data_IF_524875474411
#
_entry.id   IF_524875474411
#
_cell.length_a   1.000
_cell.length_b   1.000
_cell.length_c   1.000
_cell.angle_alpha   90.00
_cell.angle_beta   90.00
_cell.angle_gamma   90.00
#
_symmetry.space_group_name_H-M   'P 1'
#
loop_
_entity.id
_entity.type
_entity.pdbx_description
1 polymer ?
#
# COMPACT_ATOMS: atom_id res chain seq x y z
N UNK A 1 6.53 -24.86 -3.25
CA UNK A 1 6.95 -25.67 -3.92
C UNK A 1 9.20 -24.20 -3.51
N UNK A 2 9.75 -25.17 -3.20
CA UNK A 2 11.01 -24.50 -2.65
C UNK A 2 12.14 -24.73 -4.25
N UNK A 3 12.47 -23.93 -4.66
CA UNK A 3 13.98 -24.18 -5.57
C UNK A 3 14.95 -24.01 -4.45
N UNK A 4 15.55 -25.41 -5.02
CA UNK A 4 17.01 -25.87 -4.93
C UNK A 4 18.16 -26.07 -6.13
N UNK A 5 19.18 -24.42 -6.53
CA UNK A 5 19.07 -24.69 -7.69
C UNK A 5 20.47 -25.70 -7.80
N UNK A 6 20.77 -26.93 -6.95
CA UNK A 6 21.25 -28.01 -7.26
C UNK A 6 20.13 -29.37 -7.28
N UNK A 7 19.22 -29.12 -7.41
CA UNK A 7 18.32 -29.83 -7.78
C UNK A 7 18.10 -30.36 -9.46
N UNK A 8 18.00 -31.68 -9.66
CA UNK A 8 17.96 -32.06 -11.21
C UNK A 8 16.38 -31.37 -11.13
N UNK A 9 16.54 -31.05 -13.10
CA UNK A 9 14.72 -30.57 -13.67
C UNK A 9 14.04 -31.83 -13.25
N UNK A 10 14.62 -33.33 -13.58
CA UNK A 10 14.32 -34.47 -13.06
C UNK A 10 13.43 -34.34 -11.96
N UNK A 11 13.65 -34.06 -11.00
CA UNK A 11 12.94 -34.06 -9.44
C UNK A 11 11.88 -33.19 -9.26
N UNK A 12 12.19 -31.56 -10.09
CA UNK A 12 11.36 -30.87 -10.38
C UNK A 12 10.29 -31.41 -10.88
N UNK A 13 10.25 -32.08 -11.72
CA UNK A 13 9.05 -32.68 -12.86
C UNK A 13 8.07 -33.62 -11.92
N UNK A 14 8.45 -34.63 -11.09
CA UNK A 14 7.95 -34.99 -10.29
C UNK A 14 7.13 -34.38 -8.88
N UNK A 15 8.13 -33.23 -9.19
CA UNK A 15 7.14 -32.56 -7.78
C UNK A 15 6.34 -31.90 -8.54
N UNK A 16 5.89 -31.49 -9.46
CA UNK A 16 5.00 -30.87 -10.78
C UNK A 16 3.85 -31.89 -10.57
N UNK A 17 4.21 -32.60 -10.49
CA UNK A 17 3.16 -33.92 -10.63
C UNK A 17 1.97 -33.83 -9.85
N UNK A 18 2.82 -33.23 -8.29
CA UNK A 18 2.13 -33.75 -7.03
C UNK A 18 1.28 -31.77 -7.24
N UNK A 19 1.73 -31.12 -7.68
CA UNK A 19 0.99 -29.63 -7.80
C UNK A 19 -0.01 -29.18 -8.92
N UNK A 20 -0.81 -30.67 -9.64
CA UNK A 20 -1.72 -30.56 -10.71
C UNK A 20 -3.01 -29.38 -10.25
N UNK A 21 -3.53 -30.22 -8.80
CA UNK A 21 -4.37 -29.11 -8.24
C UNK A 21 -4.47 -28.07 -7.68
N UNK A 22 -3.06 -27.71 -7.45
CA UNK A 22 -2.91 -26.36 -6.72
C UNK A 22 -3.55 -24.90 -6.93
N UNK A 23 -4.04 -24.13 -6.33
CA UNK A 23 -4.74 -22.92 -6.82
C UNK A 23 -3.73 -21.68 -6.65
N UNK A 24 -2.55 -22.09 -5.88
CA UNK A 24 -1.62 -20.96 -5.04
C UNK A 24 -0.33 -21.97 -5.08
N UNK A 25 0.78 -21.17 -5.47
CA UNK A 25 2.22 -21.90 -5.54
C UNK A 25 3.32 -20.38 -5.29
N UNK A 26 4.02 -21.02 -3.79
CA UNK A 26 5.10 -20.51 -3.53
C UNK A 26 6.12 -20.97 -4.57
N UNK A 27 7.07 -19.87 -4.88
CA UNK A 27 8.24 -20.18 -5.83
C UNK A 27 9.38 -19.22 -4.62
N UNK A 28 10.34 -20.01 -3.84
CA UNK A 28 11.50 -19.79 -3.20
C UNK A 28 12.41 -20.14 -3.04
N UNK A 29 13.61 -19.41 -2.80
CA UNK A 29 15.19 -20.29 -2.59
C UNK A 29 15.17 -20.68 -1.47
N UNK A 30 16.37 -21.18 -1.36
CA UNK A 30 16.80 -21.94 0.56
C UNK A 30 17.01 -21.00 0.76
N UNK A 31 16.78 -20.89 2.09
CA UNK A 31 17.00 -19.80 2.90
C UNK A 31 19.10 -19.83 3.23
N UNK A 32 19.22 -17.86 3.54
CA UNK A 32 20.70 -17.82 3.20
C UNK A 32 21.18 -18.00 1.97
N UNK A 33 20.80 -18.03 1.01
CA UNK A 33 21.21 -18.45 -0.13
C UNK A 33 21.34 -17.32 -1.38
N UNK A 34 21.13 -15.98 -0.62
CA UNK A 34 20.67 -14.54 -1.43
C UNK A 34 19.43 -14.58 -2.42
N UNK A 35 19.49 -13.85 -3.57
CA UNK A 35 18.35 -13.72 -4.36
C UNK A 35 19.12 -14.48 -5.22
N UNK A 36 17.80 -15.63 -6.04
CA UNK A 36 18.26 -16.16 -7.02
C UNK A 36 17.30 -16.30 -8.43
N UNK A 37 18.33 -16.60 -9.70
CA UNK A 37 17.37 -16.65 -10.83
C UNK A 37 16.70 -17.89 -11.16
N UNK A 38 15.75 -17.90 -11.23
CA UNK A 38 15.22 -18.74 -11.61
C UNK A 38 15.46 -19.36 -13.02
N UNK A 39 15.10 -20.69 -13.29
CA UNK A 39 15.06 -20.94 -14.61
C UNK A 39 13.94 -21.46 -15.66
N UNK A 40 14.06 -20.81 -16.72
CA UNK A 40 13.32 -20.74 -17.38
C UNK A 40 12.42 -21.93 -17.73
N UNK A 41 12.76 -23.10 -17.63
CA UNK A 41 11.94 -24.62 -17.25
C UNK A 41 11.24 -24.58 -16.67
N UNK A 42 11.09 -23.89 -15.49
CA UNK A 42 10.55 -24.18 -14.42
C UNK A 42 9.21 -23.09 -14.68
N UNK A 43 9.43 -21.76 -14.72
CA UNK A 43 8.12 -21.22 -15.55
C UNK A 43 7.09 -22.34 -16.34
N UNK A 44 8.03 -22.66 -17.37
CA UNK A 44 6.87 -24.13 -18.27
C UNK A 44 6.32 -25.06 -17.42
N UNK A 45 6.91 -25.53 -16.66
CA UNK A 45 6.06 -26.48 -15.93
C UNK A 45 4.97 -25.99 -14.77
N UNK A 46 5.26 -24.86 -14.62
CA UNK A 46 4.08 -23.83 -13.45
C UNK A 46 2.94 -23.32 -14.37
N UNK A 47 3.28 -23.50 -15.22
CA UNK A 47 2.53 -22.68 -16.69
C UNK A 47 1.22 -24.25 -16.64
N UNK A 48 1.58 -25.49 -16.49
CA UNK A 48 1.08 -26.28 -17.17
C UNK A 48 0.19 -26.93 -15.84
N UNK A 49 0.08 -25.92 -14.67
CA UNK A 49 -0.52 -26.53 -13.53
C UNK A 49 -1.94 -25.92 -14.02
N UNK A 50 -3.15 -26.73 -13.64
CA UNK A 50 -4.51 -26.53 -14.62
C UNK A 50 -5.24 -25.44 -13.99
N UNK A 51 -4.86 -25.74 -12.69
CA UNK A 51 -6.09 -25.17 -11.27
C UNK A 51 -5.68 -23.62 -10.77
N UNK A 52 -3.96 -23.45 -11.55
CA UNK A 52 -3.41 -22.21 -10.84
C UNK A 52 -4.00 -20.96 -10.95
N UNK A 53 -4.10 -19.96 -10.11
CA UNK A 53 -4.72 -18.94 -10.10
C UNK A 53 -3.58 -18.03 -9.49
N UNK A 54 -3.13 -18.11 -8.43
CA UNK A 54 -1.83 -17.59 -7.76
C UNK A 54 -0.45 -18.14 -7.71
N UNK A 55 0.04 -16.53 -7.73
CA UNK A 55 1.51 -17.04 -7.52
C UNK A 55 2.24 -16.03 -6.57
N UNK A 56 2.90 -16.94 -5.58
CA UNK A 56 3.93 -15.98 -4.70
C UNK A 56 5.18 -16.12 -4.88
N UNK A 57 6.21 -15.10 -5.73
CA UNK A 57 7.80 -14.78 -6.03
C UNK A 57 8.38 -14.47 -4.68
N UNK A 58 9.14 -15.63 -3.95
CA UNK A 58 9.99 -14.99 -2.55
C UNK A 58 11.31 -14.64 -2.93
N UNK A 59 12.10 -14.07 -2.27
CA UNK A 59 13.86 -13.68 -2.50
C UNK A 59 14.66 -14.50 -3.97
N UNK A 60 13.27 -13.72 -5.09
CA UNK A 60 13.92 -13.89 -6.22
C UNK A 60 14.52 -12.67 -7.22
N UNK A 61 15.49 -13.48 -8.04
CA UNK A 61 15.75 -12.64 -9.47
C UNK A 61 14.88 -12.47 -10.13
N UNK A 62 14.11 -11.55 -10.38
CA UNK A 62 12.81 -11.04 -11.42
C UNK A 62 13.44 -10.30 -12.93
N UNK A 63 13.73 -11.90 -13.66
CA UNK A 63 14.44 -11.25 -14.44
C UNK A 63 12.94 -10.86 -15.59
N UNK A 64 13.76 -10.81 -17.25
CA UNK A 64 12.16 -11.02 -18.36
C UNK A 64 11.67 -12.15 -17.98
N UNK A 65 12.32 -13.14 -17.83
CA UNK A 65 11.70 -14.40 -18.11
C UNK A 65 10.37 -14.56 -17.31
N UNK A 66 10.30 -14.59 -16.11
CA UNK A 66 9.39 -13.93 -15.24
C UNK A 66 8.20 -12.79 -15.58
N UNK A 67 9.08 -12.06 -16.13
CA UNK A 67 7.69 -10.91 -16.68
C UNK A 67 6.96 -11.34 -17.93
N UNK A 68 7.55 -12.60 -18.78
CA UNK A 68 6.96 -12.67 -19.91
C UNK A 68 6.14 -13.88 -19.55
N UNK A 69 6.61 -14.73 -18.63
CA UNK A 69 5.70 -15.45 -18.01
C UNK A 69 4.40 -14.84 -17.54
N UNK A 70 4.14 -13.37 -16.76
CA UNK A 70 3.27 -13.20 -16.30
C UNK A 70 2.84 -12.59 -17.41
N UNK A 71 3.35 -11.80 -18.45
CA UNK A 71 2.33 -11.44 -19.39
C UNK A 71 1.87 -11.81 -20.42
N UNK A 72 2.33 -13.30 -20.35
CA UNK A 72 1.73 -14.35 -21.61
C UNK A 72 0.67 -15.52 -20.65
N UNK A 73 0.37 -15.12 -18.90
CA UNK A 73 -0.53 -15.87 -18.49
C UNK A 73 -1.67 -15.48 -18.21
N UNK A 74 -3.00 -16.25 -19.00
CA UNK A 74 -4.49 -16.26 -18.96
C UNK A 74 -5.14 -16.49 -17.45
N UNK A 75 -4.59 -17.25 -16.27
CA UNK A 75 -4.97 -17.17 -15.60
C UNK A 75 -4.55 -17.13 -14.17
N UNK A 76 -3.54 -16.15 -14.01
CA UNK A 76 -2.89 -15.76 -12.70
C UNK A 76 -4.01 -15.04 -12.55
N UNK A 77 -4.59 -14.58 -11.53
CA UNK A 77 -5.47 -13.96 -11.29
C UNK A 77 -4.74 -12.53 -9.75
N UNK A 78 -4.00 -13.55 -8.98
CA UNK A 78 -3.07 -12.91 -7.89
C UNK A 78 -1.50 -13.15 -7.74
N UNK A 79 -0.72 -12.11 -7.43
CA UNK A 79 0.60 -12.05 -7.96
C UNK A 79 1.26 -11.46 -6.56
N UNK A 80 1.64 -11.99 -5.98
CA UNK A 80 2.60 -12.02 -4.87
C UNK A 80 4.42 -11.65 -5.03
N UNK A 81 5.15 -10.23 -5.21
CA UNK A 81 6.37 -10.08 -5.31
C UNK A 81 7.20 -10.11 -3.59
N UNK A 82 7.86 -11.00 -3.10
CA UNK A 82 8.41 -10.63 -2.01
C UNK A 82 9.92 -10.66 -1.67
N UNK A 83 10.33 -9.74 -1.39
CA UNK A 83 12.02 -9.35 -1.44
C UNK A 83 12.60 -9.96 -2.85
N UNK A 84 12.09 -9.29 -3.69
CA UNK A 84 12.76 -9.25 -5.38
C UNK A 84 13.66 -8.58 -5.68
N UNK A 85 14.28 -8.80 -6.50
CA UNK A 85 15.09 -7.83 -7.20
C UNK A 85 14.93 -7.60 -8.49
N UNK A 86 14.56 -6.66 -9.36
CA UNK A 86 14.23 -6.47 -10.44
C UNK A 86 15.34 -6.42 -11.29
N UNK A 87 16.10 -7.23 -12.33
CA UNK A 87 16.86 -7.04 -12.88
C UNK A 87 17.08 -5.87 -14.23
N UNK A 88 17.80 -5.01 -14.07
CA UNK A 88 17.84 -3.73 -14.21
C UNK A 88 17.44 -3.38 -16.31
N UNK A 89 16.02 -3.71 -16.17
CA UNK A 89 15.60 -3.33 -17.59
C UNK A 89 14.46 -2.19 -17.67
N UNK A 90 14.66 -1.55 -18.59
CA UNK A 90 13.71 -1.07 -19.08
C UNK A 90 12.38 -1.48 -19.07
N UNK A 91 11.20 -1.30 -18.04
CA UNK A 91 9.73 -2.24 -18.53
C UNK A 91 8.75 -1.06 -19.52
N UNK A 92 9.53 0.21 -19.70
CA UNK A 92 8.90 0.95 -20.88
C UNK A 92 8.86 0.18 -22.31
N UNK A 93 9.77 -0.56 -22.16
CA UNK A 93 9.62 -1.13 -23.75
C UNK A 93 9.13 -2.33 -24.02
N UNK A 94 7.94 -2.96 -22.85
CA UNK A 94 7.10 -3.96 -22.87
C UNK A 94 5.33 -3.38 -23.24
N UNK A 95 5.25 -4.25 -24.20
CA UNK A 95 3.57 -3.55 -24.02
C UNK A 95 2.29 -4.48 -23.81
N UNK A 96 1.69 -3.62 -22.79
CA UNK A 96 0.74 -3.90 -21.67
C UNK A 96 -0.01 -5.24 -22.46
N UNK A 97 -0.12 -6.66 -21.81
CA UNK A 97 -0.74 -7.78 -22.62
C UNK A 97 -1.51 -8.63 -21.72
N UNK A 98 -1.48 -8.26 -19.93
CA UNK A 98 -1.99 -9.25 -19.27
C UNK A 98 -3.62 -8.77 -18.62
N UNK A 99 -4.59 -9.12 -18.87
CA UNK A 99 -5.65 -8.96 -18.49
C UNK A 99 -6.10 -9.59 -17.42
N UNK A 100 -5.14 -11.15 -17.02
CA UNK A 100 -6.02 -11.58 -16.16
C UNK A 100 -5.63 -11.74 -14.48
N UNK A 101 -4.50 -10.88 -14.05
CA UNK A 101 -3.84 -10.12 -13.20
C UNK A 101 -4.78 -9.01 -12.59
N UNK A 102 -5.21 -9.97 -11.32
CA UNK A 102 -6.39 -8.65 -10.53
C UNK A 102 -6.23 -8.10 -9.64
N UNK A 103 -5.14 -8.72 -8.70
CA UNK A 103 -4.37 -8.66 -7.87
C UNK A 103 -2.84 -9.05 -7.66
N UNK A 104 -2.20 -7.31 -7.16
CA UNK A 104 -0.71 -7.50 -7.53
C UNK A 104 -0.23 -6.98 -5.69
N UNK A 105 0.39 -7.85 -4.74
CA UNK A 105 1.49 -7.37 -3.78
C UNK A 105 3.06 -7.39 -4.38
N UNK A 106 3.33 -6.39 -3.92
CA UNK A 106 4.66 -6.23 -3.55
C UNK A 106 5.38 -5.64 -2.52
N UNK A 107 6.23 -6.66 -1.61
CA UNK A 107 6.94 -6.30 -0.80
C UNK A 107 8.15 -6.48 -0.63
N UNK A 108 8.87 -5.50 0.54
CA UNK A 108 10.35 -6.12 0.79
C UNK A 108 11.38 -5.56 -0.38
N UNK A 109 10.75 -5.01 -1.45
CA UNK A 109 11.73 -4.31 -3.05
C UNK A 109 12.53 -3.62 -2.62
N UNK A 110 14.02 -3.93 -3.43
CA UNK A 110 15.01 -2.84 -3.31
C UNK A 110 14.72 -1.62 -4.70
N UNK A 111 13.60 -2.23 -5.10
CA UNK A 111 13.62 -1.22 -6.51
C UNK A 111 13.04 0.34 -6.08
N UNK A 112 13.89 1.53 -6.66
CA UNK A 112 13.31 2.47 -6.25
C UNK A 112 11.82 2.73 -6.88
N UNK A 113 10.76 3.76 -5.98
CA UNK A 113 10.01 3.83 -6.97
C UNK A 113 9.82 5.19 -7.86
N UNK A 114 10.42 4.75 -9.18
CA UNK A 114 10.55 5.83 -10.37
C UNK A 114 9.55 5.56 -11.35
N UNK A 115 9.71 6.08 -12.81
CA UNK A 115 9.00 6.24 -13.78
C UNK A 115 9.24 4.44 -14.05
N UNK A 116 10.19 4.01 -14.70
CA UNK A 116 9.86 2.71 -14.38
C UNK A 116 9.13 1.80 -13.83
N UNK A 117 9.13 1.86 -12.23
CA UNK A 117 8.51 1.32 -11.83
C UNK A 117 7.00 1.50 -12.14
N UNK A 118 5.99 2.71 -12.80
CA UNK A 118 5.02 2.80 -12.90
C UNK A 118 4.83 2.26 -13.92
N UNK A 119 5.86 2.01 -15.28
CA UNK A 119 5.55 1.33 -16.00
C UNK A 119 5.25 -0.25 -15.82
N UNK A 120 6.07 -0.72 -14.74
CA UNK A 120 6.25 -2.13 -14.65
C UNK A 120 4.71 -2.54 -14.17
N UNK A 121 4.34 -1.49 -13.28
CA UNK A 121 2.77 -1.16 -12.71
C UNK A 121 1.50 -1.68 -13.77
N UNK A 122 2.14 -0.46 -14.92
CA UNK A 122 1.11 -0.15 -16.22
C UNK A 122 0.82 -1.54 -17.17
N UNK A 123 1.66 -2.57 -16.94
CA UNK A 123 1.64 -3.98 -17.90
C UNK A 123 0.50 -4.64 -17.65
N UNK A 124 -0.37 -4.22 -16.39
CA UNK A 124 -1.68 -5.20 -16.07
C UNK A 124 -2.59 -4.69 -15.88
N UNK A 125 -3.47 -4.36 -16.86
CA UNK A 125 -4.75 -3.94 -16.88
C UNK A 125 -5.83 -4.14 -16.12
N UNK A 126 -5.76 -5.01 -15.47
CA UNK A 126 -6.79 -5.54 -15.01
C UNK A 126 -7.30 -5.00 -13.22
N UNK A 127 -5.97 -4.77 -12.68
CA UNK A 127 -5.51 -4.96 -11.27
C UNK A 127 -6.56 -3.87 -10.48
N UNK A 128 -7.03 -4.93 -9.61
CA UNK A 128 -8.34 -3.94 -9.05
C UNK A 128 -7.72 -3.76 -7.45
N UNK A 129 -7.15 -4.72 -7.42
CA UNK A 129 -6.16 -4.68 -5.66
C UNK A 129 -4.68 -4.70 -6.07
N UNK A 130 -4.40 -3.31 -5.19
CA UNK A 130 -3.15 -2.75 -5.19
C UNK A 130 -2.42 -3.10 -4.24
N UNK A 131 -0.92 -4.05 -3.69
CA UNK A 131 -0.69 -3.12 -1.88
C UNK A 131 0.92 -3.35 -3.06
N UNK A 132 1.69 -2.40 -1.98
CA UNK A 132 3.05 -1.71 -2.06
C UNK A 132 3.69 -1.63 -1.26
N UNK A 133 5.04 -2.12 -0.83
CA UNK A 133 5.93 -1.42 -0.29
C UNK A 133 6.71 -0.55 -0.77
N UNK A 134 7.04 0.65 -0.52
CA UNK A 134 8.28 1.40 -1.05
C UNK A 134 9.08 1.57 -0.09
N UNK A 135 10.58 0.80 -0.55
CA UNK A 135 11.86 1.43 0.11
C UNK A 135 12.21 2.46 -0.25
N UNK A 136 12.31 2.88 -1.66
CA UNK A 136 13.36 4.20 -1.92
C UNK A 136 12.13 4.94 -2.96
N UNK A 137 12.52 6.08 -2.81
CA UNK A 137 11.21 6.97 -3.73
C UNK A 137 12.53 7.97 -4.70
N UNK A 138 12.40 7.86 -5.78
CA UNK A 138 13.37 9.23 -6.63
C UNK A 138 13.04 10.34 -6.53
N UNK A 139 13.74 11.23 -6.06
CA UNK A 139 13.55 12.65 -5.78
C UNK A 139 13.23 13.16 -7.69
N UNK A 140 13.33 12.87 -8.29
CA UNK A 140 13.25 13.77 -9.56
C UNK A 140 12.04 13.11 -10.15
N UNK A 141 11.07 12.08 -10.02
CA UNK A 141 10.34 11.36 -10.56
C UNK A 141 9.00 12.83 -10.41
N UNK A 142 9.05 13.58 -9.07
CA UNK A 142 8.02 14.26 -9.51
C UNK A 142 8.00 15.56 -10.35
N UNK A 143 9.19 15.85 -10.58
CA UNK A 143 9.76 16.67 -12.03
C UNK A 143 9.19 15.76 -13.37
N UNK A 144 9.65 14.13 -13.00
CA UNK A 144 9.43 13.79 -14.87
C UNK A 144 7.90 13.28 -14.69
N UNK A 145 6.91 13.45 -13.81
CA UNK A 145 5.47 13.45 -13.99
C UNK A 145 5.20 14.39 -14.10
N UNK A 146 5.73 15.52 -13.58
CA UNK A 146 5.20 17.05 -14.43
C UNK A 146 5.46 17.33 -16.12
N UNK A 147 6.81 16.72 -16.19
CA UNK A 147 6.92 17.34 -18.16
C UNK A 147 6.10 16.09 -18.55
N UNK A 148 5.79 15.10 -18.37
CA UNK A 148 4.65 14.01 -19.06
C UNK A 148 4.07 14.23 -18.77
N UNK A 149 2.86 14.85 -17.99
CA UNK A 149 1.44 15.16 -17.54
C UNK A 149 1.63 15.84 -17.10
N UNK A 150 1.50 17.11 -17.84
CA UNK A 150 1.23 19.00 -16.95
C UNK A 150 -0.03 18.90 -16.86
N UNK A 151 0.11 19.72 -15.34
CA UNK A 151 -1.04 20.31 -13.92
C UNK A 151 -2.08 20.39 -14.54
N UNK A 152 -3.12 20.06 -15.36
CA UNK A 152 -4.26 19.48 -16.10
C UNK A 152 -4.46 18.17 -15.36
N UNK A 153 -5.24 18.38 -14.04
CA UNK A 153 -5.62 17.45 -13.28
C UNK A 153 -6.57 16.50 -13.95
N UNK A 154 -7.35 16.95 -14.70
CA UNK A 154 -8.27 16.64 -15.75
C UNK A 154 -7.47 16.12 -16.84
N UNK A 155 -6.75 14.96 -16.80
CA UNK A 155 -6.42 14.21 -18.02
C UNK A 155 -7.82 13.83 -18.59
N UNK A 156 -8.00 14.28 -19.65
CA UNK A 156 -9.45 13.60 -20.26
C UNK A 156 -8.44 11.96 -20.76
N UNK A 157 -8.98 11.07 -20.33
CA UNK A 157 -9.12 10.03 -20.03
C UNK A 157 -9.10 8.92 -21.47
N UNK A 158 -7.55 9.37 -22.57
CA UNK A 158 -8.22 8.62 -24.00
C UNK A 158 -7.88 7.23 -24.22
N UNK A 159 -7.19 6.67 -22.69
CA UNK A 159 -6.90 5.35 -22.20
C UNK A 159 -7.86 5.13 -21.21
N UNK A 160 -8.74 4.23 -21.13
CA UNK A 160 -9.15 3.17 -20.27
C UNK A 160 -7.94 2.17 -19.00
N UNK A 161 -8.11 3.44 -18.06
CA UNK A 161 -6.99 2.93 -16.89
C UNK A 161 -7.54 2.02 -15.97
N UNK A 162 -7.00 0.87 -15.34
CA UNK A 162 -7.26 -0.19 -14.43
C UNK A 162 -8.21 0.78 -13.10
N UNK A 163 -9.46 0.40 -12.85
CA UNK A 163 -10.19 0.91 -11.69
C UNK A 163 -10.12 -0.08 -10.49
N UNK A 164 -9.26 0.83 -9.58
CA UNK A 164 -8.77 -0.28 -8.14
C UNK A 164 -9.75 -0.20 -7.44
N UNK A 165 -10.21 -1.16 -6.47
CA UNK A 165 -11.40 -0.81 -5.58
C UNK A 165 -10.69 -1.12 -4.23
N UNK A 166 -9.48 -1.24 -4.04
CA UNK A 166 -8.58 -1.50 -2.52
C UNK A 166 -7.13 -1.06 -2.92
N UNK A 167 -6.23 -0.27 -2.43
CA UNK A 167 -5.05 0.46 -2.39
C UNK A 167 -4.53 0.18 -1.37
N UNK A 168 -3.12 -0.47 -0.52
CA UNK A 168 -2.58 0.04 0.48
C UNK A 168 -1.00 0.15 0.06
N UNK A 169 -0.42 1.08 0.70
CA UNK A 169 1.08 1.85 0.06
C UNK A 169 1.43 1.97 1.87
N UNK A 170 2.73 1.28 1.80
CA UNK A 170 3.67 1.28 2.88
C UNK A 170 4.99 1.88 2.58
N UNK A 171 5.52 2.71 3.20
CA UNK A 171 7.05 3.08 3.04
C UNK A 171 7.87 2.67 4.16
N UNK A 172 9.10 2.70 3.56
CA UNK A 172 10.34 2.86 4.35
C UNK A 172 9.94 3.43 5.64
N UNK A 173 10.42 3.33 6.90
CA UNK A 173 10.85 4.37 8.01
C UNK A 173 11.52 5.18 7.55
N UNK A 174 12.71 5.42 6.72
CA UNK A 174 13.85 5.51 5.84
C UNK A 174 13.64 7.06 5.19
N UNK A 175 12.21 6.64 4.79
CA UNK A 175 11.95 7.71 3.56
C UNK A 175 11.09 8.47 4.72
N UNK A 176 11.93 9.91 4.92
CA UNK A 176 11.36 11.57 5.73
C UNK A 176 11.11 12.57 5.05
N UNK A 177 10.51 12.53 3.75
CA UNK A 177 9.88 13.69 2.89
C UNK A 177 8.71 13.34 2.84
N UNK A 178 8.12 14.11 2.15
CA UNK A 178 6.42 14.09 1.33
C UNK A 178 6.58 13.79 0.27
N UNK A 179 5.88 12.82 -0.24
CA UNK A 179 6.35 12.23 -1.78
C UNK A 179 4.75 11.95 -2.57
N UNK A 180 4.15 12.34 -4.30
CA UNK A 180 3.20 12.25 -4.47
C UNK A 180 3.06 11.14 -4.84
N UNK A 181 2.57 9.69 -4.05
CA UNK A 181 2.23 8.34 -4.18
C UNK A 181 1.00 8.53 -5.15
N UNK A 182 0.30 9.05 -4.30
CA UNK A 182 -1.19 8.71 -5.02
C UNK A 182 -1.53 9.62 -6.49
N UNK A 183 -0.58 10.65 -6.62
CA UNK A 183 -0.79 11.43 -8.38
C UNK A 183 0.05 10.34 -8.79
N UNK A 184 1.37 9.91 -8.75
CA UNK A 184 2.30 9.34 -9.28
C UNK A 184 1.28 8.05 -9.96
N UNK A 185 0.54 7.10 -8.75
CA UNK A 185 -0.50 6.00 -8.97
C UNK A 185 -1.80 6.54 -9.83
N UNK A 186 -2.20 7.56 -10.15
CA UNK A 186 -3.46 8.01 -10.58
C UNK A 186 -3.05 8.46 -12.49
N UNK A 187 -1.65 8.33 -12.63
CA UNK A 187 -1.57 8.07 -13.91
C UNK A 187 -1.53 6.66 -14.55
N UNK A 188 -1.27 5.39 -13.48
CA UNK A 188 -1.39 4.06 -14.17
C UNK A 188 -2.56 3.94 -13.61
N UNK A 189 -3.86 3.89 -12.57
CA UNK A 189 -4.72 3.55 -11.99
C UNK A 189 -5.86 4.52 -12.28
N UNK A 190 -6.90 4.19 -12.09
CA UNK A 190 -8.24 5.05 -11.96
C UNK A 190 -8.67 4.74 -10.83
N UNK A 191 -8.82 5.48 -9.44
CA UNK A 191 -8.79 5.46 -8.37
C UNK A 191 -10.15 6.33 -8.02
N UNK A 192 -11.17 6.52 -9.31
CA UNK A 192 -12.48 6.66 -8.66
C UNK A 192 -13.11 6.29 -7.93
N UNK A 193 -13.42 4.92 -8.13
CA UNK A 193 -13.65 3.95 -7.53
C UNK A 193 -13.38 2.99 -6.30
N UNK A 194 -12.29 3.74 -5.74
CA UNK A 194 -11.38 2.91 -4.78
C UNK A 194 -12.46 3.37 -3.18
N UNK A 195 -12.49 1.80 -2.54
CA UNK A 195 -13.34 1.84 -1.57
C UNK A 195 -12.37 1.60 -0.35
N UNK A 196 -11.55 1.12 -0.68
CA UNK A 196 -10.43 0.93 0.70
C UNK A 196 -9.00 1.45 0.31
N UNK A 197 -8.33 2.33 1.15
CA UNK A 197 -7.33 2.91 0.94
C UNK A 197 -7.02 3.16 2.63
N UNK A 198 -5.51 2.25 2.12
CA UNK A 198 -4.67 1.96 3.23
C UNK A 198 -3.04 3.02 2.92
N UNK A 199 -2.49 4.02 4.52
CA UNK A 199 -1.22 4.50 3.78
C UNK A 199 -0.76 4.65 5.10
N UNK A 200 0.87 4.31 4.67
CA UNK A 200 1.59 4.10 5.77
C UNK A 200 2.81 4.83 5.35
N UNK A 201 2.44 6.09 5.27
CA UNK A 201 3.48 6.69 4.97
C UNK A 201 4.59 8.07 6.05
N UNK A 202 5.32 8.72 5.56
CA UNK A 202 5.75 9.90 6.38
C UNK A 202 4.60 11.22 6.37
N UNK A 203 4.37 11.54 5.27
CA UNK A 203 3.45 12.64 4.93
C UNK A 203 2.87 12.70 3.42
N UNK A 204 1.62 13.33 3.38
CA UNK A 204 1.28 13.51 2.26
C UNK A 204 1.65 14.75 1.49
N UNK A 205 1.84 14.86 0.11
CA UNK A 205 1.70 15.57 -0.95
C UNK A 205 0.87 16.07 -1.10
N UNK A 206 0.66 18.08 -1.42
CA UNK A 206 -0.28 18.46 -1.90
C UNK A 206 -1.17 18.01 -3.22
N UNK A 207 -0.18 17.53 -3.96
CA UNK A 207 -0.81 16.56 -5.06
C UNK A 207 -1.46 15.29 -4.57
N UNK A 208 -1.39 14.81 -3.47
CA UNK A 208 -2.25 13.14 -3.04
C UNK A 208 -3.29 13.87 -2.51
N UNK A 209 -3.34 14.75 -1.71
CA UNK A 209 -4.59 15.22 -1.49
C UNK A 209 -5.82 15.92 -2.46
N UNK A 210 -5.00 16.91 -3.83
CA UNK A 210 -5.79 16.96 -4.58
C UNK A 210 -6.33 15.04 -5.52
N UNK A 211 -5.99 14.04 -5.56
CA UNK A 211 -6.41 13.03 -6.10
C UNK A 211 -7.71 12.91 -5.18
N UNK A 212 -6.97 12.60 -3.50
CA UNK A 212 -8.10 12.34 -2.44
C UNK A 212 -9.65 13.12 -2.91
N UNK A 213 -9.23 14.61 -2.78
CA UNK A 213 -10.44 15.22 -3.22
C UNK A 213 -11.46 14.82 -4.34
N UNK A 214 -11.23 14.08 -5.15
CA UNK A 214 -11.85 13.42 -6.68
C UNK A 214 -12.72 12.50 -6.69
N UNK A 215 -11.75 11.62 -4.92
CA UNK A 215 -12.34 9.86 -4.56
C UNK A 215 -13.80 9.96 -4.05
N UNK A 216 -14.63 9.21 -4.59
CA UNK A 216 -16.17 9.32 -4.10
C UNK A 216 -16.72 8.10 -3.46
N UNK A 217 -16.14 7.29 -3.76
CA UNK A 217 -16.52 5.87 -3.36
C UNK A 217 -15.78 4.97 -1.84
N UNK A 218 -15.08 5.86 -1.08
CA UNK A 218 -13.97 5.41 0.23
C UNK A 218 -15.68 4.81 1.13
N UNK A 219 -15.02 3.80 1.62
CA UNK A 219 -15.67 3.16 2.60
C UNK A 219 -15.13 2.56 4.03
N UNK A 220 -14.05 2.14 3.53
CA UNK A 220 -12.61 1.97 4.74
C UNK A 220 -11.39 3.00 4.79
N UNK A 221 -10.87 3.69 5.24
CA UNK A 221 -10.08 4.48 5.48
C UNK A 221 -8.96 3.98 6.35
N UNK A 222 -7.71 3.77 6.03
CA UNK A 222 -6.61 3.92 7.28
C UNK A 222 -5.60 4.19 7.16
N UNK A 223 -5.15 5.44 7.70
CA UNK A 223 -3.87 6.20 7.46
C UNK A 223 -3.20 6.32 8.88
N UNK A 224 -1.78 6.06 8.46
CA UNK A 224 -0.44 6.54 9.25
C UNK A 224 0.26 7.27 9.03
N UNK A 225 0.59 8.33 9.49
CA UNK A 225 1.14 9.70 9.51
C UNK A 225 2.52 9.37 10.48
N UNK A 226 3.40 8.98 9.96
CA UNK A 226 4.90 9.14 10.77
C UNK A 226 5.99 10.77 11.04
N UNK A 227 5.24 11.80 10.32
CA UNK A 227 5.89 13.78 10.60
C UNK A 227 4.37 13.50 11.89
N UNK A 228 5.71 14.69 12.96
CA UNK A 228 5.40 15.21 14.34
C UNK A 228 4.00 16.29 13.95
N UNK A 229 4.50 17.06 12.87
CA UNK A 229 3.50 18.18 12.35
C UNK A 229 2.66 17.69 11.19
N UNK A 230 1.32 17.32 11.36
CA UNK A 230 0.74 17.08 10.09
C UNK A 230 -0.39 18.13 10.37
N UNK A 231 -0.47 19.31 10.18
CA UNK A 231 -1.22 20.22 10.46
C UNK A 231 -1.91 20.57 9.26
N UNK A 232 -1.56 20.77 7.95
CA UNK A 232 -1.94 21.08 6.95
C UNK A 232 -2.87 19.74 5.97
N UNK A 233 -2.28 18.70 6.44
CA UNK A 233 -2.98 17.33 5.55
C UNK A 233 -4.09 17.00 6.50
N UNK A 234 -4.50 17.42 7.52
CA UNK A 234 -5.66 16.70 7.90
C UNK A 234 -6.96 17.59 7.73
N UNK A 235 -6.55 19.23 7.61
CA UNK A 235 -7.87 19.83 6.75
C UNK A 235 -8.14 19.64 5.67
N UNK A 236 -8.08 19.02 4.90
CA UNK A 236 -8.23 18.68 3.75
C UNK A 236 -8.39 17.40 3.39
N UNK A 237 -7.91 16.50 4.46
CA UNK A 237 -8.57 15.32 4.50
C UNK A 237 -9.45 14.97 4.72
N UNK A 238 -10.12 16.01 6.16
CA UNK A 238 -11.36 16.12 6.87
C UNK A 238 -12.34 16.17 5.33
N UNK A 239 -12.37 17.30 4.67
CA UNK A 239 -13.49 17.33 3.47
C UNK A 239 -13.29 15.82 2.37
N UNK A 240 -12.35 15.25 2.43
CA UNK A 240 -12.12 14.01 1.86
C UNK A 240 -13.49 12.59 2.53
N UNK A 241 -13.05 12.82 3.80
CA UNK A 241 -13.77 11.96 4.88
C UNK A 241 -15.26 12.43 4.81
N UNK A 242 -15.48 13.93 4.85
CA UNK A 242 -16.74 13.93 4.64
C UNK A 242 -18.01 13.72 3.41
N UNK A 243 -17.11 13.98 2.77
CA UNK A 243 -18.30 13.80 0.96
C UNK A 243 -18.06 12.51 0.53
N UNK A 244 -17.48 11.35 1.50
CA UNK A 244 -17.44 10.16 1.22
C UNK A 244 -18.48 9.09 2.80
N UNK A 245 -19.11 8.31 2.20
CA UNK A 245 -19.85 7.12 3.12
C UNK A 245 -18.75 6.18 3.61
N UNK A 246 -18.25 6.95 4.97
CA UNK A 246 -16.93 6.46 5.50
C UNK A 246 -17.83 5.32 6.27
N UNK A 247 -17.87 4.26 6.49
CA UNK A 247 -17.88 3.37 7.41
C UNK A 247 -17.01 2.86 8.72
N UNK A 248 -15.68 3.00 8.44
CA UNK A 248 -14.51 2.74 9.48
C UNK A 248 -13.57 3.90 8.77
N UNK A 249 -12.86 4.21 10.04
CA UNK A 249 -11.48 5.04 10.07
C UNK A 249 -10.57 4.59 11.05
N UNK A 250 -9.40 4.74 10.71
CA UNK A 250 -8.21 4.10 11.40
C UNK A 250 -7.29 5.09 11.08
N UNK A 251 -7.20 6.25 12.23
CA UNK A 251 -6.03 7.25 12.03
C UNK A 251 -4.57 6.88 13.39
N UNK A 252 -3.40 6.88 12.71
CA UNK A 252 -2.32 6.73 13.64
C UNK A 252 -1.52 7.62 13.56
N UNK A 253 -1.08 8.74 14.11
CA UNK A 253 -0.22 9.38 14.15
C UNK A 253 0.90 9.61 15.32
N UNK A 254 1.64 10.58 15.52
CA UNK A 254 2.90 10.48 16.18
C UNK A 254 2.47 11.69 17.35
N UNK A 255 1.87 12.69 17.54
CA UNK A 255 1.83 13.45 18.34
C UNK A 255 -0.13 13.67 18.07
N UNK A 256 -0.38 13.85 19.33
CA UNK A 256 -2.39 13.87 19.31
C UNK A 256 -2.28 15.87 18.74
N UNK A 257 -2.27 16.39 18.23
CA UNK A 257 -2.76 17.96 18.32
C UNK A 257 -3.74 18.24 17.85
N UNK A 258 -4.17 19.85 17.84
CA UNK A 258 -5.59 20.42 17.81
C UNK A 258 -5.82 20.41 16.75
N UNK A 259 -5.56 19.74 15.40
CA UNK A 259 -6.34 19.55 14.14
C UNK A 259 -6.22 18.14 14.37
N UNK A 260 -5.38 17.05 14.81
CA UNK A 260 -6.53 16.01 14.88
C UNK A 260 -7.97 15.96 15.42
N UNK A 261 -7.93 16.93 16.92
CA UNK A 261 -9.04 16.81 17.45
C UNK A 261 -10.21 17.46 16.78
N UNK A 262 -10.21 18.27 15.83
CA UNK A 262 -11.06 18.82 15.07
C UNK A 262 -10.99 18.49 14.03
N UNK A 263 -10.45 17.41 13.46
CA UNK A 263 -10.43 16.42 12.65
C UNK A 263 -11.82 15.61 13.15
N UNK A 264 -11.50 14.31 14.21
CA UNK A 264 -11.86 13.60 14.71
C UNK A 264 -13.57 14.25 14.86
N UNK A 265 -13.99 15.58 15.60
CA UNK A 265 -15.15 16.40 15.45
C UNK A 265 -16.35 16.01 14.21
N UNK A 266 -15.57 16.01 13.58
CA UNK A 266 -16.41 15.41 11.88
C UNK A 266 -16.30 14.16 11.44
N UNK A 267 -16.12 12.80 12.54
CA UNK A 267 -15.84 11.94 12.47
C UNK A 267 -17.04 10.95 13.82
N UNK A 268 -17.69 12.11 14.11
CA UNK A 268 -18.57 11.54 15.44
C UNK A 268 -19.64 10.91 15.10
N UNK A 269 -20.42 11.20 13.76
CA UNK A 269 -20.96 9.98 12.95
C UNK A 269 -20.84 8.73 12.02
N UNK A 270 -19.50 8.35 12.13
CA UNK A 270 -19.13 7.19 11.78
C UNK A 270 -19.07 6.00 12.12
N UNK A 271 -19.50 4.80 12.01
CA UNK A 271 -19.77 3.50 12.77
C UNK A 271 -18.72 3.19 13.74
N UNK A 272 -16.96 3.25 13.39
CA UNK A 272 -16.00 2.60 13.73
C UNK A 272 -14.94 3.63 13.42
N UNK A 273 -14.30 4.65 14.64
CA UNK A 273 -13.78 5.60 14.27
C UNK A 273 -12.15 4.96 15.47
N UNK A 274 -11.10 4.33 14.94
CA UNK A 274 -9.69 3.86 15.76
C UNK A 274 -8.78 5.27 15.95
N UNK A 275 -8.04 5.98 16.91
CA UNK A 275 -7.57 6.42 16.49
C UNK A 275 -6.23 6.33 17.60
N UNK A 276 -4.72 6.33 16.82
CA UNK A 276 -3.87 5.89 17.61
C UNK A 276 -2.86 6.94 17.90
N UNK A 277 -2.14 7.24 18.85
CA UNK A 277 -1.27 8.44 18.98
C UNK A 277 -0.06 7.87 19.77
N UNK A 278 1.01 8.31 19.76
CA UNK A 278 2.74 7.88 20.77
C UNK A 278 2.70 8.95 22.04
N UNK A 279 1.91 10.58 21.50
CA UNK A 279 1.99 11.38 22.13
C UNK A 279 0.92 12.40 22.53
N UNK A 280 0.88 12.53 23.52
CA UNK A 280 -0.44 14.10 24.02
C UNK A 280 -0.13 14.94 25.14
N UNK A 281 -0.46 16.01 25.01
CA UNK A 281 -0.30 17.04 25.89
C UNK A 281 -1.48 17.00 27.21
N UNK A 282 -1.23 17.83 28.01
CA UNK A 282 -2.54 18.08 29.13
C UNK A 282 -4.04 19.06 28.44
N UNK A 283 -2.98 20.05 27.53
CA UNK A 283 -3.95 20.93 26.95
C UNK A 283 -4.55 19.68 26.01
N UNK A 284 -3.93 19.38 24.94
CA UNK A 284 -5.41 18.08 24.09
C UNK A 284 -5.84 17.43 24.79
N UNK A 285 -5.50 16.75 25.90
CA UNK A 285 -6.10 16.10 26.23
C UNK A 285 -7.72 16.77 26.87
N UNK A 286 -7.39 17.88 27.45
CA UNK A 286 -8.67 18.63 28.22
C UNK A 286 -9.72 18.90 27.02
N UNK A 287 -9.09 19.29 25.51
CA UNK A 287 -9.62 19.14 24.44
C UNK A 287 -11.14 18.81 23.78
N UNK A 288 -9.89 16.58 24.45
CA UNK A 288 -10.71 16.02 24.21
C UNK A 288 -12.16 15.70 24.65
N UNK A 289 -11.78 15.84 25.99
CA UNK A 289 -12.87 16.07 27.11
C UNK A 289 -13.98 16.95 26.46
N UNK A 290 -13.45 18.24 26.24
CA UNK A 290 -14.42 20.07 26.15
C UNK A 290 -15.30 19.09 25.10
N UNK A 291 -15.01 18.45 23.99
CA UNK A 291 -15.69 17.87 23.24
C UNK A 291 -16.21 16.66 23.11
N UNK A 292 -16.18 15.91 24.17
CA UNK A 292 -17.39 14.14 24.47
C UNK A 292 -16.59 13.36 23.47
N UNK A 293 -15.72 13.32 22.97
CA UNK A 293 -15.05 12.52 22.38
C UNK A 293 -15.05 11.46 22.75
N UNK A 294 -14.24 11.45 23.68
CA UNK A 294 -13.81 10.40 24.69
C UNK A 294 -15.03 9.25 25.52
N UNK A 295 -14.73 8.20 25.57
CA UNK A 295 -16.35 7.17 26.19
C UNK A 295 -17.42 6.87 25.09
N UNK A 296 -17.16 7.25 23.92
CA UNK A 296 -18.10 6.87 22.84
C UNK A 296 -17.92 5.75 22.14
N UNK A 297 -18.60 4.58 22.18
CA UNK A 297 -18.61 3.22 21.49
C UNK A 297 -18.02 3.29 20.40
N UNK A 298 -18.45 4.33 19.38
CA UNK A 298 -18.06 4.31 18.13
C UNK A 298 -16.61 4.77 17.40
N UNK A 299 -15.97 5.41 18.85
CA UNK A 299 -14.54 5.91 19.05
C UNK A 299 -13.64 5.54 19.70
N UNK A 300 -12.89 5.02 19.43
CA UNK A 300 -11.72 4.02 20.39
C UNK A 300 -10.28 4.59 20.50
N UNK A 301 -9.47 4.80 21.35
CA UNK A 301 -8.42 5.84 21.38
C UNK A 301 -7.43 4.55 22.21
N UNK A 302 -6.52 4.98 21.09
CA UNK A 302 -4.95 3.84 21.60
C UNK A 302 -3.68 4.75 21.62
N UNK A 303 -2.93 4.66 23.17
CA UNK A 303 -1.84 5.57 23.01
C UNK A 303 -0.62 4.07 23.24
N UNK A 304 -0.03 3.99 22.19
CA UNK A 304 1.35 2.98 22.54
C UNK A 304 2.50 3.38 23.37
N UNK A 305 2.58 4.54 23.86
CA UNK A 305 3.20 5.43 24.67
C UNK A 305 4.83 4.78 24.68
N UNK A 306 5.68 5.15 23.68
CA UNK A 306 6.87 4.88 23.72
C UNK A 306 7.52 5.94 24.56
N UNK A 307 7.43 7.02 25.49
CA UNK A 307 7.83 7.82 25.88
C UNK A 307 7.36 7.88 27.55
N UNK A 308 8.13 8.05 28.55
CA UNK A 308 7.83 8.11 29.51
C UNK A 308 7.00 9.83 30.22
N UNK A 309 5.21 9.15 30.16
CA UNK A 309 4.47 10.29 30.95
C UNK A 309 4.77 10.55 32.56
N UNK A 310 4.45 11.93 32.61
CA UNK A 310 4.34 11.95 34.50
C UNK A 310 2.78 11.17 34.86
N UNK A 311 2.76 10.37 35.89
CA UNK A 311 1.56 9.41 36.08
C UNK A 311 0.30 10.14 36.60
N UNK A 312 0.60 11.44 36.60
CA UNK A 312 -0.79 12.41 36.43
C UNK A 312 -1.02 11.77 34.66
N UNK A 313 -0.60 12.01 33.92
CA UNK A 313 -1.18 12.35 32.54
C UNK A 313 -1.69 10.55 31.97
N UNK A 314 -0.76 9.45 32.89
CA UNK A 314 -1.46 8.13 32.63
C UNK A 314 -2.51 7.93 33.43
N UNK A 315 -3.03 8.35 34.49
CA UNK A 315 -3.64 8.28 35.24
C UNK A 315 -4.89 9.07 34.54
N UNK A 316 -4.91 10.28 34.36
CA UNK A 316 -6.12 11.23 33.79
C UNK A 316 -6.73 10.49 32.21
N UNK A 317 -5.47 9.51 31.51
CA UNK A 317 -5.89 9.18 30.37
C UNK A 317 -6.50 7.31 30.64
N UNK A 318 -6.28 7.18 31.53
CA UNK A 318 -6.99 5.75 32.21
C UNK A 318 -8.62 5.86 32.74
N UNK A 319 -8.77 6.88 33.48
CA UNK A 319 -9.71 7.39 34.14
C UNK A 319 -10.69 7.90 32.93
N UNK A 320 -10.43 8.51 31.35
CA UNK A 320 -11.02 8.47 30.20
C UNK A 320 -11.39 7.17 29.40
N UNK A 321 -11.12 6.29 29.63
CA UNK A 321 -11.18 4.85 29.30
C UNK A 321 -10.03 5.12 27.39
N UNK A 322 -9.25 5.79 27.50
CA UNK A 322 -7.78 5.93 26.78
C UNK A 322 -6.89 4.20 26.99
N UNK A 323 -7.05 3.89 25.70
CA UNK A 323 -5.86 2.14 26.27
C UNK A 323 -4.66 2.77 26.19
N UNK A 324 -4.34 2.49 27.23
CA UNK A 324 -2.43 2.91 27.10
C UNK A 324 -1.76 1.51 27.25
N UNK A 325 -1.21 1.34 26.31
CA UNK A 325 -0.20 0.02 26.28
C UNK A 325 0.72 0.20 26.96
N UNK A 326 1.12 -0.37 27.92
CA UNK A 326 2.94 0.57 28.52
C UNK A 326 3.90 -1.19 28.08
#
# INVERSE_FOLDING_TARGET
MEYNRNLDIKRYKLGFKRCLNLKNILVFGSPGSGRFGLNKKILKYINKIPKLSSICFKQILFTENELNFLLKSDRIDFLKLDNIEFQNKKFSKYKTCNSSLRGLTISHTTKTFDLDFLYFLSLFSNIVFLKIYIFQVDLNLKTELYKQFPKKIYIKREKHLPELDYLKISTSYDIKVSFPILFALSHVFDLSNLQILILFIYDLDELDIKILSHITNLVDISVYFRKRDIKINLENFNKVIQKNKIYKISISVYDLCKECINCLIHMKNIKSVYFMFEFITKENLNLLKKFKLVGRDNIKFHCTNDIIWSSEIIGSCEEMGILVNG
#
